data_IF_950526410904
#
_entry.id   IF_950526410904
#
_cell.length_a   1.000
_cell.length_b   1.000
_cell.length_c   1.000
_cell.angle_alpha   90.00
_cell.angle_beta   90.00
_cell.angle_gamma   90.00
#
_symmetry.space_group_name_H-M   'P 1'
#
loop_
_entity.id
_entity.type
_entity.pdbx_description
1 polymer ?
#
# COMPACT_ATOMS: atom_id res chain seq x y z
N UNK A 1 -50.79 -9.55 32.70
CA UNK A 1 -49.55 -10.79 32.59
C UNK A 1 -49.13 -10.62 30.86
N UNK A 2 -49.06 -8.95 30.75
CA UNK A 2 -48.87 -9.00 29.45
C UNK A 2 -47.13 -8.09 29.42
N UNK A 3 -46.92 -7.54 30.58
CA UNK A 3 -45.44 -6.32 30.48
C UNK A 3 -44.49 -7.55 30.93
N UNK A 4 -44.37 -8.88 31.38
CA UNK A 4 -43.50 -9.66 31.55
C UNK A 4 -42.96 -10.16 30.34
N UNK A 5 -43.74 -10.46 29.56
CA UNK A 5 -43.32 -11.19 28.05
C UNK A 5 -42.79 -10.15 26.73
N UNK A 6 -42.30 -8.85 26.94
CA UNK A 6 -42.15 -7.86 26.54
C UNK A 6 -40.55 -7.73 27.14
N UNK A 7 -40.23 -7.90 28.36
CA UNK A 7 -38.89 -7.87 28.92
C UNK A 7 -38.08 -9.28 28.98
N UNK A 8 -38.85 -10.47 28.80
CA UNK A 8 -38.06 -11.95 28.34
C UNK A 8 -37.24 -11.73 26.82
N UNK A 9 -37.75 -10.98 25.72
CA UNK A 9 -37.63 -10.55 24.07
C UNK A 9 -36.53 -9.94 24.04
N UNK A 10 -36.49 -8.81 24.82
CA UNK A 10 -35.13 -7.92 25.06
C UNK A 10 -33.94 -8.98 25.54
N UNK A 11 -33.92 -9.39 26.85
CA UNK A 11 -32.52 -10.22 26.77
C UNK A 11 -32.10 -11.49 25.81
N UNK A 12 -33.16 -11.73 25.19
CA UNK A 12 -32.25 -12.23 23.69
C UNK A 12 -31.34 -11.70 23.23
N UNK A 13 -31.36 -10.52 22.66
CA UNK A 13 -30.56 -9.65 21.63
C UNK A 13 -29.10 -8.81 22.15
N UNK A 14 -28.96 -10.23 23.70
CA UNK A 14 -27.72 -9.30 24.31
C UNK A 14 -26.45 -11.03 24.25
N UNK A 15 -27.38 -12.18 23.50
CA UNK A 15 -26.57 -13.25 23.08
C UNK A 15 -25.21 -13.03 22.02
N UNK A 16 -24.58 -12.50 22.31
CA UNK A 16 -23.27 -11.77 21.52
C UNK A 16 -22.92 -13.00 21.11
N UNK A 17 -22.38 -11.95 19.53
CA UNK A 17 -21.83 -12.49 18.19
C UNK A 17 -20.46 -12.99 18.79
N UNK A 18 -20.11 -14.02 19.40
CA UNK A 18 -18.89 -14.55 19.61
C UNK A 18 -17.84 -14.67 18.40
N UNK A 19 -17.39 -13.68 18.15
CA UNK A 19 -16.25 -13.52 17.06
C UNK A 19 -15.08 -15.01 17.73
N UNK A 20 -15.74 -15.89 17.10
CA UNK A 20 -14.47 -17.12 16.71
C UNK A 20 -13.86 -16.67 15.67
N UNK A 21 -12.95 -15.61 15.55
CA UNK A 21 -12.02 -15.39 14.92
C UNK A 21 -10.84 -16.53 14.52
N UNK A 22 -11.11 -17.15 13.34
CA UNK A 22 -10.64 -18.33 12.26
C UNK A 22 -9.74 -17.45 11.59
N UNK A 23 -9.81 -15.98 11.93
CA UNK A 23 -9.54 -15.03 10.42
C UNK A 23 -7.76 -15.31 10.68
N UNK A 24 -6.99 -15.35 9.41
CA UNK A 24 -5.99 -14.97 9.50
C UNK A 24 -5.39 -13.99 10.00
N UNK A 25 -4.45 -13.87 11.00
CA UNK A 25 -3.85 -12.62 11.52
C UNK A 25 -3.04 -11.71 10.19
N UNK A 26 -3.33 -11.03 9.74
CA UNK A 26 -2.71 -10.43 8.68
C UNK A 26 -2.29 -8.56 9.12
N UNK A 27 -1.24 -8.11 9.29
CA UNK A 27 -0.31 -6.79 9.41
C UNK A 27 -0.43 -6.59 7.91
N UNK A 28 -0.29 -4.77 7.99
CA UNK A 28 -0.10 -4.06 6.48
C UNK A 28 1.17 -3.35 6.64
N UNK A 29 2.78 -3.79 5.78
CA UNK A 29 3.76 -2.83 5.84
C UNK A 29 3.99 -2.44 4.51
N UNK A 30 4.88 -1.32 4.94
CA UNK A 30 5.18 -0.47 3.75
C UNK A 30 6.68 -0.82 2.94
N UNK A 31 6.79 -1.80 2.15
CA UNK A 31 8.00 -2.17 1.52
C UNK A 31 8.82 -0.60 0.49
N UNK A 32 9.99 -0.72 0.75
CA UNK A 32 10.65 0.30 -0.07
C UNK A 32 10.50 -0.13 -1.93
N UNK A 33 10.48 0.97 -2.72
CA UNK A 33 10.63 0.82 -3.80
C UNK A 33 12.74 0.38 -4.34
N UNK A 34 12.30 -0.95 -4.92
CA UNK A 34 14.01 -1.13 -4.92
C UNK A 34 14.68 0.08 -6.33
N UNK A 35 13.38 -0.55 -7.23
CA UNK A 35 13.99 0.39 -8.75
C UNK A 35 12.26 1.10 -9.55
N UNK A 36 12.66 2.06 -10.59
CA UNK A 36 11.12 2.11 -10.99
C UNK A 36 11.55 2.74 -12.49
N UNK A 37 10.92 2.83 -13.29
CA UNK A 37 10.83 2.96 -14.79
C UNK A 37 9.85 4.55 -14.89
N UNK A 38 10.55 5.96 -14.89
CA UNK A 38 9.82 6.75 -15.85
C UNK A 38 10.06 7.39 -16.81
N UNK A 39 9.34 8.21 -17.54
CA UNK A 39 9.63 8.70 -18.69
C UNK A 39 10.57 10.40 -18.64
N UNK A 40 11.12 10.36 -19.48
CA UNK A 40 11.92 11.40 -19.43
C UNK A 40 11.57 13.12 -19.58
N UNK A 41 9.98 12.62 -20.12
CA UNK A 41 9.47 14.05 -19.87
C UNK A 41 7.89 13.47 -20.00
N UNK A 42 6.70 14.35 -19.79
CA UNK A 42 5.48 14.19 -19.62
C UNK A 42 4.73 14.90 -20.74
N UNK A 43 3.87 14.50 -20.90
CA UNK A 43 2.81 15.63 -21.89
C UNK A 43 1.15 15.62 -21.15
N UNK A 44 0.30 16.43 -21.21
CA UNK A 44 -0.47 17.08 -20.61
C UNK A 44 -1.51 16.35 -21.28
N UNK A 45 -2.63 15.66 -20.49
CA UNK A 45 -3.77 15.18 -20.94
C UNK A 45 -2.71 13.42 -21.64
N UNK A 46 -1.76 13.10 -21.65
CA UNK A 46 -1.16 12.25 -21.74
C UNK A 46 -1.36 10.88 -20.47
N UNK A 47 -1.30 9.30 -20.73
CA UNK A 47 -1.28 8.35 -19.31
C UNK A 47 0.27 7.51 -20.02
N UNK A 48 0.96 7.40 -18.93
CA UNK A 48 1.86 7.00 -19.24
C UNK A 48 2.12 5.73 -18.06
N UNK A 49 2.53 4.33 -18.61
CA UNK A 49 2.88 3.52 -17.47
C UNK A 49 3.99 3.69 -17.09
N UNK A 50 3.60 3.63 -15.13
CA UNK A 50 5.03 3.65 -14.10
C UNK A 50 5.19 2.12 -13.89
N UNK A 51 5.98 2.04 -13.47
CA UNK A 51 7.04 0.56 -13.14
C UNK A 51 7.56 0.98 -12.31
N UNK A 52 7.20 -0.09 -11.04
CA UNK A 52 7.73 -0.48 -9.97
C UNK A 52 8.56 -2.02 -9.44
N UNK A 53 9.71 -1.99 -8.99
CA UNK A 53 10.48 -3.07 -8.49
C UNK A 53 10.31 -2.93 -6.92
N UNK A 54 10.08 -4.12 -6.09
CA UNK A 54 10.54 -4.29 -4.81
C UNK A 54 10.61 -5.67 -4.63
N UNK A 55 11.48 -5.61 -3.21
CA UNK A 55 12.22 -7.41 -2.82
C UNK A 55 11.19 -7.23 -1.59
N UNK A 56 10.50 -8.40 -1.95
CA UNK A 56 9.86 -8.85 -0.78
C UNK A 56 10.71 -9.69 0.42
N UNK A 57 10.35 -9.44 1.81
CA UNK A 57 11.45 -9.88 2.52
C UNK A 57 11.44 -11.79 2.46
N UNK A 58 10.02 -11.77 2.37
CA UNK A 58 9.80 -13.76 2.43
C UNK A 58 8.27 -13.98 1.77
N UNK A 59 7.74 -14.90 1.83
CA UNK A 59 7.15 -15.44 0.76
C UNK A 59 5.62 -15.30 2.03
N UNK A 60 5.70 -14.74 3.26
CA UNK A 60 5.00 -14.04 3.97
C UNK A 60 4.46 -13.21 3.65
N UNK A 61 5.43 -12.29 2.83
CA UNK A 61 5.16 -10.70 2.07
C UNK A 61 3.73 -10.87 0.73
N UNK A 62 2.84 -10.49 1.06
CA UNK A 62 2.20 -10.52 -0.49
C UNK A 62 1.45 -9.34 -0.60
N UNK A 63 2.13 -8.67 -2.39
CA UNK A 63 1.30 -7.76 -2.85
C UNK A 63 -0.26 -7.14 -2.13
N UNK A 64 -0.09 -5.96 -1.36
CA UNK A 64 -1.46 -5.58 -1.26
C UNK A 64 -1.87 -4.57 -2.25
N UNK A 65 -1.22 -3.13 -2.70
CA UNK A 65 -1.26 -2.88 -3.39
C UNK A 65 -0.15 -1.17 -3.53
N UNK A 66 -0.18 -0.48 -4.09
CA UNK A 66 0.66 0.75 -3.85
C UNK A 66 0.32 1.63 -3.22
N UNK A 67 1.23 2.41 -2.31
CA UNK A 67 1.00 3.40 -1.08
C UNK A 67 0.85 4.60 -2.47
N UNK A 68 -0.09 5.71 -2.55
CA UNK A 68 0.35 6.33 -3.13
C UNK A 68 -0.61 7.51 -2.27
N UNK A 69 0.39 8.73 -2.39
CA UNK A 69 0.14 10.12 -1.78
C UNK A 69 0.26 10.89 -2.60
N UNK A 70 -0.78 12.12 -2.73
CA UNK A 70 -1.08 13.06 -3.61
C UNK A 70 -0.58 14.39 -2.96
N UNK A 71 -0.05 15.48 -3.35
CA UNK A 71 -0.16 17.03 -2.82
C UNK A 71 0.54 17.85 -4.31
N UNK A 72 -0.37 18.58 -4.67
CA UNK A 72 0.18 19.18 -5.87
C UNK A 72 0.92 18.24 -7.09
N UNK A 73 1.78 18.74 -7.39
CA UNK A 73 2.38 17.88 -8.68
C UNK A 73 3.63 17.20 -7.91
N UNK A 74 3.48 16.54 -6.74
CA UNK A 74 3.84 16.04 -5.28
C UNK A 74 3.69 14.68 -5.61
N UNK A 75 3.97 13.10 -5.62
CA UNK A 75 3.78 11.85 -5.32
C UNK A 75 4.20 11.26 -4.66
N UNK A 76 3.95 10.62 -3.85
CA UNK A 76 4.91 9.86 -2.85
C UNK A 76 4.73 8.27 -2.64
N UNK A 77 5.38 7.33 -3.11
CA UNK A 77 4.81 5.94 -3.92
C UNK A 77 5.73 5.40 -3.02
N UNK A 78 5.14 4.25 -2.20
CA UNK A 78 5.76 2.90 -1.53
C UNK A 78 5.19 1.64 -2.36
N UNK A 79 5.56 0.42 -1.66
CA UNK A 79 4.66 -0.73 -1.74
C UNK A 79 4.02 -1.02 -0.67
N UNK A 80 2.65 -1.43 -0.67
CA UNK A 80 1.64 -2.17 0.74
C UNK A 80 1.75 -3.03 0.29
N UNK A 81 1.68 -3.89 1.43
CA UNK A 81 2.47 -5.51 1.07
C UNK A 81 1.16 -5.93 2.49
N UNK A 82 0.96 -7.04 2.56
CA UNK A 82 0.00 -7.63 3.73
C UNK A 82 1.11 -9.17 4.12
N UNK A 83 1.38 -9.03 5.07
CA UNK A 83 1.79 -10.28 6.11
C UNK A 83 1.03 -10.94 6.75
N UNK A 84 0.94 -12.31 6.89
CA UNK A 84 0.51 -13.66 7.57
C UNK A 84 1.43 -13.88 8.14
N UNK A 85 0.75 -13.59 9.69
CA UNK A 85 1.56 -13.68 10.85
C UNK A 85 1.12 -15.33 11.34
N UNK A 86 0.16 -16.06 10.77
CA UNK A 86 0.34 -17.48 11.33
C UNK A 86 1.04 -18.29 10.18
N UNK A 87 1.56 -17.46 9.21
CA UNK A 87 2.27 -18.67 8.22
C UNK A 87 3.49 -18.82 8.62
N UNK A 88 3.85 -20.26 8.47
CA UNK A 88 5.13 -20.57 8.71
C UNK A 88 5.86 -20.18 7.15
N UNK A 89 6.83 -19.31 7.08
CA UNK A 89 7.78 -18.70 5.89
C UNK A 89 8.81 -19.09 5.70
N UNK A 90 8.95 -19.29 4.77
CA UNK A 90 10.85 -19.75 4.08
C UNK A 90 11.64 -18.47 4.44
N UNK A 91 12.85 -18.52 5.00
CA UNK A 91 13.94 -17.33 5.16
C UNK A 91 14.35 -17.43 3.65
N UNK A 92 14.16 -17.83 2.75
CA UNK A 92 14.40 -17.83 1.31
C UNK A 92 13.83 -16.60 -0.05
N UNK A 93 14.82 -15.31 0.38
CA UNK A 93 14.98 -14.03 -0.32
C UNK A 93 14.04 -14.72 -1.87
N UNK A 94 13.17 -14.52 -1.88
CA UNK A 94 12.36 -14.34 -3.01
C UNK A 94 12.59 -13.23 -4.30
N UNK A 95 12.34 -13.69 -5.49
CA UNK A 95 12.55 -12.99 -6.90
C UNK A 95 12.11 -11.60 -6.52
N UNK A 96 12.91 -10.54 -7.01
CA UNK A 96 12.15 -9.42 -7.00
C UNK A 96 10.98 -9.40 -7.72
N UNK A 97 10.05 -8.56 -7.47
CA UNK A 97 8.25 -8.31 -7.88
C UNK A 97 8.41 -7.26 -8.82
N UNK A 98 7.85 -7.10 -10.27
CA UNK A 98 7.54 -5.93 -10.73
C UNK A 98 5.77 -5.95 -10.44
N UNK A 99 5.42 -4.30 -10.08
CA UNK A 99 4.72 -4.22 -10.41
C UNK A 99 3.92 -2.74 -11.04
N UNK A 100 2.96 -2.60 -12.05
CA UNK A 100 2.75 -0.84 -12.61
C UNK A 100 1.41 -0.52 -12.37
N UNK A 101 1.40 0.72 -12.55
CA UNK A 101 0.26 1.57 -12.06
C UNK A 101 0.15 2.87 -13.81
N UNK A 102 -1.13 3.15 -14.24
CA UNK A 102 -1.35 4.15 -15.35
C UNK A 102 -0.98 5.48 -14.42
N UNK A 103 -0.39 6.61 -14.76
CA UNK A 103 -0.25 7.48 -14.31
C UNK A 103 -0.95 8.53 -15.49
N UNK A 104 -1.87 9.64 -15.55
CA UNK A 104 -2.90 10.79 -15.95
C UNK A 104 -2.24 12.05 -15.35
N UNK A 105 -1.40 12.80 -16.33
CA UNK A 105 -0.57 13.70 -16.41
C UNK A 105 -2.17 14.99 -16.49
N UNK A 106 -2.57 15.73 -15.28
CA UNK A 106 -3.51 16.41 -15.30
C UNK A 106 -2.70 17.88 -15.29
N UNK A 107 -1.94 18.12 -14.93
CA UNK A 107 -1.38 19.47 -13.91
C UNK A 107 -0.21 20.20 -14.90
N UNK A 108 0.19 21.17 -15.32
CA UNK A 108 1.45 21.81 -15.73
C UNK A 108 2.67 22.03 -15.19
N UNK A 109 3.97 22.28 -15.57
CA UNK A 109 5.08 21.96 -14.84
C UNK A 109 5.71 20.99 -14.69
N UNK A 110 6.71 20.75 -13.32
CA UNK A 110 7.02 19.43 -13.14
C UNK A 110 6.14 18.55 -12.28
N UNK A 111 6.20 17.41 -11.97
CA UNK A 111 5.96 16.61 -11.23
C UNK A 111 7.27 15.83 -10.45
N UNK A 112 7.14 15.84 -9.00
CA UNK A 112 8.16 15.29 -8.09
C UNK A 112 7.68 14.05 -7.55
N UNK A 113 8.25 13.00 -8.16
CA UNK A 113 8.21 11.34 -7.28
C UNK A 113 9.08 11.35 -6.16
N UNK A 114 8.35 11.26 -4.98
CA UNK A 114 9.69 10.69 -3.82
C UNK A 114 8.72 8.96 -3.68
N UNK A 115 10.02 8.18 -4.18
CA UNK A 115 10.21 6.93 -4.00
C UNK A 115 10.35 6.45 -2.26
N UNK A 116 10.15 5.81 -1.84
CA UNK A 116 10.12 5.03 -0.39
C UNK A 116 11.49 4.49 -0.59
N UNK A 117 12.35 4.72 0.53
CA UNK A 117 13.56 4.20 0.35
C UNK A 117 13.88 2.89 1.97
N UNK A 118 12.99 3.21 2.83
CA UNK A 118 13.13 2.56 3.85
C UNK A 118 13.23 3.83 5.09
N UNK A 119 13.98 3.47 6.67
CA UNK A 119 14.19 4.35 7.16
C UNK A 119 16.05 3.99 7.56
N UNK A 120 16.42 5.31 7.72
CA UNK A 120 17.76 5.78 8.55
C UNK A 120 18.09 4.56 9.77
N UNK A 121 19.42 4.74 9.97
CA UNK A 121 19.43 4.12 11.37
C UNK A 121 18.98 4.57 12.24
N UNK A 122 18.21 6.13 12.23
CA UNK A 122 17.65 6.73 13.26
C UNK A 122 16.24 6.75 13.30
N UNK A 123 15.86 5.95 12.56
CA UNK A 123 14.33 5.64 12.32
C UNK A 123 13.96 7.05 11.32
N UNK A 124 14.39 7.83 10.81
CA UNK A 124 13.53 8.55 10.04
C UNK A 124 13.37 8.35 8.60
N UNK A 125 12.42 8.21 7.57
CA UNK A 125 12.04 7.84 6.32
C UNK A 125 12.61 8.57 5.46
N UNK A 126 13.57 7.69 4.55
CA UNK A 126 13.77 7.85 3.55
C UNK A 126 13.42 8.24 2.13
N UNK A 127 13.43 9.26 1.18
CA UNK A 127 12.61 9.57 0.00
C UNK A 127 13.98 9.21 -1.01
N UNK A 128 13.98 8.91 -1.97
CA UNK A 128 14.63 9.08 -3.35
C UNK A 128 13.55 9.79 -4.03
N UNK A 129 13.89 11.47 -4.73
CA UNK A 129 13.24 11.97 -5.24
C UNK A 129 13.75 12.16 -6.67
N UNK A 130 12.54 12.19 -7.67
CA UNK A 130 12.93 12.63 -9.45
C UNK A 130 11.88 13.41 -9.70
N UNK A 131 12.37 14.39 -10.35
CA UNK A 131 11.83 15.79 -11.56
C UNK A 131 11.46 15.18 -12.63
N UNK A 132 10.50 15.05 -13.33
CA UNK A 132 10.06 14.73 -14.27
C UNK A 132 8.69 16.26 -14.74
N UNK A 133 9.42 16.66 -15.69
CA UNK A 133 8.93 18.16 -16.30
C UNK A 133 7.59 17.47 -17.34
N UNK A 134 6.90 18.16 -17.35
CA UNK A 134 5.51 18.29 -18.32
C UNK A 134 5.46 19.15 -19.39
N UNK A 135 6.28 18.83 -20.86
CA UNK A 135 6.34 19.48 -22.12
C UNK A 135 5.22 19.07 -23.07
N UNK A 136 5.20 20.62 -23.72
CA UNK A 136 3.85 20.62 -24.79
C UNK A 136 4.63 20.13 -26.14
#
# INVERSE_FOLDING_TARGET
MKKFIALTLFLLTLISCSTDNDLPNYTYEVLPVASYTLPQSFKLGETYEIKLKYQRPSDCYSFQGIYYDKNLNIRTIAIQSAVNKDQVCTQVLPAESEVSFNFFVTNTGSYIFKFYKGKDANGVTIFEEVEVPVTN
#
